data_IF_095056881072
#
_entry.id   IF_095056881072
#
_cell.length_a   1.000
_cell.length_b   1.000
_cell.length_c   1.000
_cell.angle_alpha   90.00
_cell.angle_beta   90.00
_cell.angle_gamma   90.00
#
_symmetry.space_group_name_H-M   'P 1'
#
loop_
_entity.id
_entity.type
_entity.pdbx_description
1 polymer ?
#
# COMPACT_ATOMS: atom_id res chain seq x y z
N UNK A 1 -19.31 -14.38 2.45
CA UNK A 1 -18.29 -13.58 3.12
C UNK A 1 -16.88 -13.74 3.78
N UNK A 2 -16.96 -15.23 3.84
CA UNK A 2 -15.34 -15.42 4.61
C UNK A 2 -14.21 -15.10 3.36
N UNK A 3 -14.54 -15.53 1.62
CA UNK A 3 -13.87 -14.99 0.82
C UNK A 3 -13.63 -13.43 0.32
N UNK A 4 -14.62 -13.02 0.75
CA UNK A 4 -14.56 -11.46 0.38
C UNK A 4 -13.76 -10.70 2.11
N UNK A 5 -13.71 -10.99 2.64
CA UNK A 5 -13.01 -10.96 3.78
C UNK A 5 -11.44 -11.19 3.50
N UNK A 6 -11.33 -11.96 3.54
CA UNK A 6 -9.74 -12.76 2.85
C UNK A 6 -9.25 -12.35 1.95
N UNK A 7 -9.85 -11.45 1.05
CA UNK A 7 -9.31 -11.17 -0.42
C UNK A 7 -9.17 -9.29 -0.20
N UNK A 8 -10.28 -9.06 0.55
CA UNK A 8 -9.43 -7.89 1.28
C UNK A 8 -8.49 -7.61 1.93
N UNK A 9 -8.54 -8.57 3.00
CA UNK A 9 -6.99 -8.80 3.73
C UNK A 9 -5.98 -8.24 2.98
N UNK A 10 -6.10 -9.40 1.74
CA UNK A 10 -4.62 -9.69 1.19
C UNK A 10 -4.62 -8.15 0.35
N UNK A 11 -6.02 -7.49 -0.04
CA UNK A 11 -5.96 -6.17 -0.94
C UNK A 11 -5.03 -4.88 -0.34
N UNK A 12 -5.71 -4.96 1.34
CA UNK A 12 -4.95 -3.63 2.09
C UNK A 12 -3.62 -4.29 2.92
N UNK A 13 -3.96 -5.47 3.46
CA UNK A 13 -2.49 -5.62 4.66
C UNK A 13 -2.01 -5.90 4.06
N UNK A 14 -1.84 -6.92 2.74
CA UNK A 14 -0.84 -7.07 2.33
C UNK A 14 0.57 -6.28 1.85
N UNK A 15 -0.47 -5.26 1.13
CA UNK A 15 1.05 -3.94 0.98
C UNK A 15 1.66 -3.64 2.23
N UNK A 16 1.05 -3.49 3.37
CA UNK A 16 1.36 -3.13 4.46
C UNK A 16 2.88 -3.91 5.22
N UNK A 17 2.53 -5.55 5.16
CA UNK A 17 3.36 -6.25 4.89
C UNK A 17 4.99 -6.42 3.78
N UNK A 18 4.44 -6.23 2.86
CA UNK A 18 5.38 -6.42 1.84
C UNK A 18 6.51 -5.23 1.59
N UNK A 19 5.56 -3.51 2.18
CA UNK A 19 6.49 -2.23 2.41
C UNK A 19 7.27 -2.59 3.91
N UNK A 20 6.75 -3.48 4.85
CA UNK A 20 7.44 -3.42 5.95
C UNK A 20 8.59 -4.79 5.89
N UNK A 21 8.85 -5.18 5.26
CA UNK A 21 9.35 -6.19 4.75
C UNK A 21 10.85 -5.55 3.84
N UNK A 22 10.47 -4.87 3.02
CA UNK A 22 11.78 -3.98 1.96
C UNK A 22 11.83 -2.83 3.34
N UNK A 23 11.77 -2.45 3.51
CA UNK A 23 12.41 -0.88 4.66
C UNK A 23 12.92 -1.78 6.20
N UNK A 24 12.42 -3.16 6.14
CA UNK A 24 13.46 -3.82 7.73
C UNK A 24 14.72 -4.42 6.48
N UNK A 25 14.31 -4.75 5.63
CA UNK A 25 15.76 -5.27 4.97
C UNK A 25 16.75 -4.06 4.65
N UNK A 26 16.30 -2.94 4.26
CA UNK A 26 17.07 -1.79 3.99
C UNK A 26 17.74 -0.98 5.05
N UNK A 27 17.16 -1.49 6.44
CA UNK A 27 17.30 -0.53 7.65
C UNK A 27 18.50 -1.74 8.14
N UNK A 28 18.16 -3.14 8.02
CA UNK A 28 19.28 -3.96 8.50
C UNK A 28 20.71 -3.73 7.46
N UNK A 29 20.74 -3.22 6.72
CA UNK A 29 22.42 -3.02 5.56
C UNK A 29 22.53 -1.21 6.14
N UNK A 30 21.97 -0.44 6.88
CA UNK A 30 22.38 0.53 7.48
C UNK A 30 22.89 0.95 8.77
N UNK A 31 22.90 -0.71 9.26
CA UNK A 31 23.97 -0.76 10.85
C UNK A 31 23.19 -0.04 11.38
N UNK A 32 21.44 -0.08 11.77
CA UNK A 32 20.96 0.74 12.50
C UNK A 32 20.96 -0.32 14.08
N UNK A 33 21.95 -0.61 14.47
CA UNK A 33 21.64 -2.07 16.00
C UNK A 33 20.82 -1.63 16.53
N UNK A 34 20.50 -0.23 16.87
CA UNK A 34 19.63 -0.20 17.87
C UNK A 34 18.23 0.15 17.59
N UNK A 35 17.52 0.07 16.56
CA UNK A 35 16.14 0.34 16.73
C UNK A 35 15.77 -0.78 17.92
N UNK A 36 15.47 0.11 18.49
CA UNK A 36 14.63 -0.37 20.22
C UNK A 36 13.25 -0.78 19.73
N UNK A 37 12.92 -2.30 20.48
CA UNK A 37 11.79 -2.66 19.63
C UNK A 37 10.70 -1.81 20.49
N UNK A 38 11.05 -0.81 20.96
CA UNK A 38 9.94 0.12 21.70
C UNK A 38 9.73 1.26 20.63
N UNK A 39 10.18 1.76 19.76
CA UNK A 39 10.43 2.40 18.37
C UNK A 39 9.67 2.03 17.44
N UNK A 40 9.61 0.25 17.38
CA UNK A 40 8.38 -0.28 16.44
C UNK A 40 7.30 -0.47 17.15
N UNK A 41 7.41 -0.82 18.18
CA UNK A 41 5.59 -0.52 18.79
C UNK A 41 4.92 0.53 19.18
N UNK A 42 5.97 1.67 18.89
CA UNK A 42 5.42 2.96 18.98
C UNK A 42 4.90 3.61 17.47
N UNK A 43 5.40 3.34 16.76
CA UNK A 43 5.23 3.32 15.20
C UNK A 43 4.17 2.26 14.41
N UNK A 44 3.87 1.56 15.28
CA UNK A 44 2.61 0.53 15.07
C UNK A 44 1.43 0.91 15.65
N UNK A 45 1.50 1.62 16.95
CA UNK A 45 0.26 2.21 17.74
C UNK A 45 0.36 3.63 16.81
N UNK A 46 0.84 4.45 16.45
CA UNK A 46 0.85 5.71 15.40
C UNK A 46 -0.34 5.70 14.62
N UNK A 47 0.53 4.27 14.12
CA UNK A 47 -0.28 4.02 12.59
C UNK A 47 -1.76 3.21 12.69
N UNK A 48 -2.19 2.78 13.50
CA UNK A 48 -3.29 2.01 13.65
C UNK A 48 -4.24 3.42 14.31
N UNK A 49 -3.52 3.96 15.29
CA UNK A 49 -4.08 5.29 15.46
C UNK A 49 -4.41 6.48 14.75
N UNK A 50 -3.54 6.68 13.47
CA UNK A 50 -4.28 7.76 12.46
C UNK A 50 -4.94 6.60 11.53
N UNK A 51 -4.63 5.47 11.44
CA UNK A 51 -5.80 4.64 10.43
C UNK A 51 -6.91 4.80 10.99
N UNK A 52 -7.16 4.42 11.96
CA UNK A 52 -8.21 4.59 12.91
C UNK A 52 -8.66 6.01 12.88
N UNK A 53 -8.15 7.22 13.05
CA UNK A 53 -8.80 8.65 12.93
C UNK A 53 -8.95 8.81 11.30
N UNK A 54 -8.15 8.54 10.34
CA UNK A 54 -8.56 8.89 9.02
C UNK A 54 -9.36 7.97 8.75
N UNK A 55 -10.12 6.79 9.29
CA UNK A 55 -11.26 6.08 9.18
C UNK A 55 -12.60 6.94 9.23
N UNK A 56 -12.90 7.24 10.23
CA UNK A 56 -13.07 8.35 10.78
C UNK A 56 -13.86 9.74 10.05
N UNK A 57 -12.73 9.91 9.96
CA UNK A 57 -12.70 11.42 8.52
C UNK A 57 -13.10 11.51 7.03
N UNK A 58 -12.91 9.94 6.49
CA UNK A 58 -13.27 9.55 5.46
C UNK A 58 -14.24 10.12 4.91
N UNK A 59 -15.55 10.11 5.30
CA UNK A 59 -16.95 10.42 4.97
C UNK A 59 -16.92 11.66 5.26
N UNK A 60 -16.34 12.49 6.11
CA UNK A 60 -15.98 14.13 5.58
C UNK A 60 -15.39 14.00 4.40
N UNK A 61 -14.31 13.78 3.86
CA UNK A 61 -13.79 13.83 3.02
C UNK A 61 -14.43 13.50 1.83
N UNK A 62 -15.44 12.64 2.03
CA UNK A 62 -15.63 11.73 0.75
C UNK A 62 -16.30 13.13 0.03
N UNK A 63 -16.87 14.21 0.94
CA UNK A 63 -18.10 15.07 0.55
C UNK A 63 -17.39 15.86 -0.32
N UNK A 64 -16.26 15.99 -0.04
CA UNK A 64 -15.42 17.40 -0.21
C UNK A 64 -14.86 16.68 -2.05
N UNK A 65 -14.61 18.27 -2.81
CA UNK A 65 -14.83 18.31 -4.27
C UNK A 65 -15.95 17.48 -5.41
N UNK A 66 -17.15 17.60 -4.63
CA UNK A 66 -18.71 17.46 -5.51
C UNK A 66 -18.16 15.42 -5.17
N UNK A 67 -17.36 14.89 -4.46
CA UNK A 67 -17.81 13.25 -3.61
C UNK A 67 -16.61 12.92 -4.20
N UNK A 68 -15.31 13.39 -4.44
CA UNK A 68 -14.47 13.04 -5.22
C UNK A 68 -13.11 13.20 -3.88
N UNK A 69 -13.32 13.66 -2.97
CA UNK A 69 -12.33 13.98 -1.91
C UNK A 69 -11.56 12.87 -2.06
N UNK A 70 -11.99 11.10 -1.54
CA UNK A 70 -11.53 10.29 -1.21
C UNK A 70 -9.88 9.79 -2.62
N UNK A 71 -10.69 9.82 -3.45
CA UNK A 71 -10.15 9.67 -4.81
C UNK A 71 -8.69 10.36 -5.17
N UNK A 72 -9.02 11.62 -4.40
CA UNK A 72 -7.81 12.70 -4.36
C UNK A 72 -6.99 12.48 -2.72
N UNK A 73 -7.28 12.37 -1.81
CA UNK A 73 -6.69 11.84 -1.00
C UNK A 73 -5.34 10.57 -1.44
N UNK A 74 -6.39 9.18 -1.46
CA UNK A 74 -5.42 8.11 -2.01
C UNK A 74 -4.23 8.50 -3.32
N UNK A 75 -4.65 9.20 -4.51
CA UNK A 75 -4.29 9.90 -5.23
C UNK A 75 -2.79 10.16 -4.74
N UNK A 76 -3.00 11.21 -3.88
CA UNK A 76 -1.78 12.28 -3.59
C UNK A 76 -0.80 11.55 -2.93
N UNK A 77 -1.86 10.63 -1.59
CA UNK A 77 -1.05 9.82 -0.40
C UNK A 77 0.11 8.83 -1.61
N UNK A 78 -0.56 8.03 -2.93
CA UNK A 78 0.53 6.88 -3.35
C UNK A 78 1.33 8.18 -4.31
N UNK A 79 1.27 9.06 -4.88
CA UNK A 79 2.16 10.14 -5.89
C UNK A 79 3.54 10.70 -4.60
N UNK A 80 2.64 10.58 -3.49
CA UNK A 80 4.28 10.88 -2.10
C UNK A 80 4.57 9.80 -2.06
N UNK A 81 4.23 8.54 -2.09
CA UNK A 81 5.21 7.43 -1.68
C UNK A 81 6.23 6.95 -2.65
N UNK A 82 5.59 7.46 -4.07
CA UNK A 82 6.07 7.07 -4.96
C UNK A 82 7.56 8.55 -5.14
N UNK A 83 7.03 9.72 -4.70
CA UNK A 83 8.23 10.29 -5.04
C UNK A 83 9.03 10.56 -3.64
N UNK A 84 8.94 9.75 -2.82
CA UNK A 84 9.69 8.96 -1.67
C UNK A 84 10.70 8.08 -1.60
N UNK A 85 9.97 7.10 -2.39
CA UNK A 85 10.48 6.26 -3.00
C UNK A 85 11.79 6.13 -4.10
N UNK A 86 11.96 7.26 -5.07
CA UNK A 86 12.53 7.57 -5.42
C UNK A 86 13.78 8.88 -5.08
N UNK A 87 13.47 9.43 -3.97
CA UNK A 87 14.06 9.92 -3.01
C UNK A 87 15.64 9.13 -2.56
N UNK A 88 14.89 7.77 -2.09
CA UNK A 88 15.16 7.26 -1.17
C UNK A 88 16.29 6.10 -2.49
N UNK A 89 15.84 5.82 -3.42
CA UNK A 89 16.64 5.29 -4.50
C UNK A 89 18.10 6.10 -4.65
N UNK A 90 17.63 7.56 -5.00
CA UNK A 90 18.54 8.10 -5.40
C UNK A 90 19.74 8.81 -4.46
N UNK A 91 19.11 8.61 -3.22
CA UNK A 91 19.89 8.95 -1.70
C UNK A 91 20.60 7.29 -1.57
N UNK A 92 20.11 6.21 -1.92
CA UNK A 92 20.71 5.31 -1.53
C UNK A 92 22.64 5.81 -1.47
N UNK A 93 23.28 5.55 -2.64
CA UNK A 93 24.63 6.19 -2.71
C UNK A 93 25.37 7.09 -1.68
N UNK A 94 24.99 8.06 -1.00
CA UNK A 94 25.06 9.18 -0.74
C UNK A 94 25.02 8.53 1.22
N UNK A 95 25.94 8.39 2.10
CA UNK A 95 26.48 7.98 2.98
C UNK A 95 25.97 9.00 4.23
N UNK A 96 26.09 10.07 3.66
CA UNK A 96 25.68 11.20 5.25
C UNK A 96 24.20 11.44 5.12
N UNK A 97 23.97 11.10 4.44
CA UNK A 97 22.09 11.15 4.23
C UNK A 97 21.06 10.76 5.02
N UNK A 98 21.69 9.73 5.77
CA UNK A 98 20.94 8.89 6.79
C UNK A 98 19.57 8.79 7.10
N UNK A 99 19.83 10.41 8.10
CA UNK A 99 18.56 10.89 8.52
C UNK A 99 17.33 10.87 7.49
N UNK A 100 17.46 11.68 6.71
CA UNK A 100 16.38 11.91 5.10
C UNK A 100 16.13 10.42 4.52
N UNK A 101 17.07 9.47 5.15
CA UNK A 101 17.03 8.08 4.08
C UNK A 101 16.00 7.37 5.42
N UNK A 102 16.05 8.02 6.48
CA UNK A 102 15.03 7.44 7.36
C UNK A 102 13.57 7.48 7.57
N UNK A 103 13.83 9.10 7.57
CA UNK A 103 12.64 9.81 6.92
C UNK A 103 11.53 9.59 5.84
N UNK A 104 12.30 9.48 4.95
CA UNK A 104 11.44 8.76 3.64
C UNK A 104 10.80 7.66 3.81
N UNK A 105 11.78 6.73 4.19
CA UNK A 105 10.94 5.38 4.45
C UNK A 105 9.83 5.44 5.73
N UNK A 106 9.95 6.38 6.77
CA UNK A 106 8.96 6.65 7.74
C UNK A 106 8.00 7.16 6.70
N UNK A 107 7.55 8.03 5.74
CA UNK A 107 7.05 8.51 4.88
C UNK A 107 6.47 7.69 4.77
N UNK A 108 6.95 6.86 3.77
CA UNK A 108 6.12 5.70 2.58
C UNK A 108 5.78 4.58 3.96
N UNK A 109 6.14 4.19 4.76
CA UNK A 109 5.17 3.40 5.71
C UNK A 109 4.39 3.94 6.31
N UNK A 110 4.27 5.47 7.25
CA UNK A 110 3.12 6.01 7.07
C UNK A 110 1.59 5.82 6.47
N UNK A 111 2.03 6.52 5.26
CA UNK A 111 1.28 6.78 4.15
C UNK A 111 0.46 5.48 3.50
N UNK A 112 2.00 4.62 3.27
CA UNK A 112 0.81 3.18 3.20
C UNK A 112 0.23 2.34 4.38
N UNK A 113 0.25 2.62 5.35
CA UNK A 113 -0.01 1.86 5.97
C UNK A 113 -1.56 2.22 6.80
N UNK A 114 -1.59 4.28 6.59
CA UNK A 114 -2.84 4.90 7.06
C UNK A 114 -3.58 4.67 6.31
N UNK A 115 -3.38 5.18 4.80
CA UNK A 115 -4.53 4.32 3.82
C UNK A 115 -5.23 3.17 3.41
N UNK A 116 -4.06 2.46 3.56
CA UNK A 116 -4.48 0.85 3.76
C UNK A 116 -5.35 0.24 4.86
N UNK A 117 -5.15 0.83 5.96
CA UNK A 117 -5.54 1.03 7.47
C UNK A 117 -7.10 1.29 7.33
N UNK A 118 -7.07 2.70 7.22
CA UNK A 118 -8.26 3.10 7.06
C UNK A 118 -9.40 2.80 6.25
N UNK A 119 -9.30 2.05 4.80
CA UNK A 119 -9.69 1.43 3.92
C UNK A 119 -10.17 -0.07 4.67
N UNK A 120 -9.51 -0.52 5.27
CA UNK A 120 -9.42 -2.08 6.23
C UNK A 120 -10.75 -2.16 7.32
N UNK A 121 -10.62 -0.37 8.13
CA UNK A 121 -11.19 -0.58 9.42
C UNK A 121 -12.74 -0.42 8.41
N UNK A 122 -13.17 1.10 7.96
CA UNK A 122 -14.08 1.05 7.21
C UNK A 122 -14.80 0.08 6.74
N UNK A 123 -14.13 -1.03 5.96
CA UNK A 123 -14.76 -2.30 5.76
C UNK A 123 -15.17 -3.11 6.69
N UNK A 124 -14.41 -3.36 7.46
CA UNK A 124 -14.57 -3.90 8.76
C UNK A 124 -15.81 -3.46 10.08
N UNK A 125 -15.84 -2.11 10.18
CA UNK A 125 -17.43 -1.74 10.89
C UNK A 125 -18.06 -1.49 9.85
N UNK A 126 -18.44 -1.52 8.72
CA UNK A 126 -19.35 -1.49 7.75
C UNK A 126 -19.91 -3.34 7.96
N UNK A 127 -19.25 -4.26 7.65
CA UNK A 127 -19.17 -5.43 8.08
C UNK A 127 -20.12 -6.37 9.38
N UNK A 128 -19.32 -5.74 10.24
CA UNK A 128 -19.58 -5.39 11.75
C UNK A 128 -21.09 -5.22 12.37
N UNK A 129 -21.45 -4.20 11.83
CA UNK A 129 -22.83 -3.33 11.96
C UNK A 129 -23.66 -4.46 10.87
N UNK A 130 -23.55 -5.55 10.18
CA UNK A 130 -24.45 -6.66 9.73
C UNK A 130 -24.60 -7.94 10.93
N UNK A 131 -24.49 -7.81 11.72
CA UNK A 131 -24.21 -9.16 12.82
C UNK A 131 -24.19 -10.44 12.49
N UNK A 132 -25.39 -10.84 11.22
CA UNK A 132 -25.58 -12.16 11.31
C UNK A 132 -24.08 -13.09 10.78
N UNK A 133 -23.04 -12.33 10.37
CA UNK A 133 -21.69 -13.16 9.70
C UNK A 133 -20.44 -12.99 10.48
N UNK A 134 -20.51 -12.22 11.86
CA UNK A 134 -19.35 -11.98 12.58
C UNK A 134 -18.50 -13.34 12.68
N UNK A 135 -18.80 -14.31 12.84
CA UNK A 135 -18.03 -15.68 12.93
C UNK A 135 -17.02 -16.17 11.63
N UNK A 136 -17.76 -15.68 10.72
CA UNK A 136 -17.14 -16.14 9.38
C UNK A 136 -16.29 -14.65 9.20
N UNK A 137 -16.67 -13.97 9.52
CA UNK A 137 -15.50 -12.54 9.45
C UNK A 137 -14.22 -12.65 9.84
N UNK A 138 -14.34 -13.01 11.03
CA UNK A 138 -13.34 -12.95 12.40
C UNK A 138 -12.51 -14.63 11.53
N UNK A 139 -12.65 -16.19 11.07
CA UNK A 139 -12.07 -17.01 10.48
C UNK A 139 -11.03 -16.42 8.88
N UNK A 140 -12.27 -15.07 8.44
CA UNK A 140 -11.54 -14.30 6.98
C UNK A 140 -10.35 -13.74 7.48
N UNK A 141 -10.45 -13.15 8.54
CA UNK A 141 -9.59 -11.83 9.50
C UNK A 141 -8.18 -13.17 9.79
N UNK A 142 -8.53 -14.11 10.29
CA UNK A 142 -7.32 -14.90 10.78
C UNK A 142 -6.39 -15.72 9.86
N UNK A 143 -7.40 -16.22 8.33
CA UNK A 143 -6.85 -16.60 7.44
C UNK A 143 -6.06 -15.88 6.23
N UNK A 144 -6.69 -14.40 6.09
CA UNK A 144 -6.23 -13.68 5.50
C UNK A 144 -4.73 -13.35 5.82
N UNK A 145 -5.03 -12.66 7.43
CA UNK A 145 -3.96 -12.30 8.29
C UNK A 145 -2.38 -13.56 8.15
N UNK A 146 -2.57 -14.96 8.33
CA UNK A 146 -2.47 -16.06 8.25
C UNK A 146 -1.26 -15.90 6.93
N UNK A 147 -2.34 -15.23 5.74
CA UNK A 147 -1.37 -16.17 4.59
C UNK A 147 -0.84 -15.10 4.10
N UNK A 148 -0.93 -13.62 4.37
CA UNK A 148 -0.48 -12.67 4.09
C UNK A 148 0.68 -12.26 4.77
N UNK A 149 0.86 -12.86 5.81
CA UNK A 149 1.97 -12.58 6.85
C UNK A 149 3.21 -13.69 6.84
N UNK A 150 2.58 -15.33 5.96
CA UNK A 150 2.93 -15.80 5.35
C UNK A 150 4.40 -15.75 4.70
N UNK A 151 3.50 -15.04 3.60
CA UNK A 151 3.90 -14.27 1.39
C UNK A 151 5.24 -13.44 2.70
N UNK A 152 5.05 -12.76 3.18
CA UNK A 152 5.56 -11.58 4.21
C UNK A 152 6.95 -12.43 4.39
N UNK A 153 6.60 -13.20 5.10
CA UNK A 153 8.40 -13.97 5.65
C UNK A 153 8.98 -14.62 4.63
N UNK A 154 8.26 -15.08 4.05
CA UNK A 154 8.63 -15.60 2.30
C UNK A 154 9.52 -15.09 1.73
N UNK A 155 9.00 -13.49 1.45
CA UNK A 155 9.33 -12.75 0.66
C UNK A 155 10.46 -12.03 1.82
N UNK A 156 10.81 -11.83 2.34
CA UNK A 156 11.17 -11.42 3.61
C UNK A 156 12.85 -12.17 3.20
N UNK A 157 12.49 -13.48 3.48
CA UNK A 157 13.76 -14.68 3.45
C UNK A 157 14.22 -14.39 2.08
N UNK A 158 13.66 -14.91 1.13
CA UNK A 158 13.80 -14.34 -0.09
C UNK A 158 14.92 -13.46 -0.59
N UNK A 159 14.46 -12.03 -0.50
CA UNK A 159 15.45 -11.16 -0.82
C UNK A 159 16.51 -10.49 0.18
N UNK A 160 16.48 -11.58 1.11
CA UNK A 160 17.63 -11.14 2.18
C UNK A 160 18.42 -12.26 1.45
N UNK A 161 17.79 -13.43 0.63
CA UNK A 161 18.97 -14.52 0.09
C UNK A 161 19.81 -14.03 -1.32
N UNK A 162 19.12 -13.09 -1.99
CA UNK A 162 19.29 -12.33 -3.13
C UNK A 162 19.90 -11.34 -2.63
N UNK A 163 20.04 -10.45 -1.76
CA UNK A 163 20.74 -9.37 -1.41
C UNK A 163 22.12 -9.62 -1.30
N UNK A 164 22.14 -11.08 -0.18
CA UNK A 164 23.24 -11.48 -0.04
C UNK A 164 24.03 -12.33 -0.90
N UNK A 165 23.59 -13.08 -1.84
CA UNK A 165 24.18 -13.50 -2.69
C UNK A 165 24.48 -13.62 -4.41
N UNK A 166 23.11 -12.56 -4.70
CA UNK A 166 23.23 -12.54 -6.11
C UNK A 166 23.51 -10.67 -6.59
N UNK A 167 22.67 -9.80 -5.67
CA UNK A 167 22.95 -8.55 -5.61
C UNK A 167 22.61 -7.90 -4.79
N UNK A 168 23.61 -6.94 -4.20
CA UNK A 168 22.79 -6.05 -2.85
C UNK A 168 22.53 -5.06 -2.55
N UNK A 169 21.69 -4.74 -3.86
CA UNK A 169 20.70 -3.55 -4.05
C UNK A 169 19.10 -4.09 -4.49
N UNK A 170 19.03 -5.42 -4.34
CA UNK A 170 17.47 -6.28 -5.08
C UNK A 170 16.55 -5.60 -4.02
N UNK A 171 16.67 -5.32 -3.01
CA UNK A 171 15.67 -5.39 -2.28
C UNK A 171 15.02 -3.51 -2.86
N UNK A 172 15.90 -2.62 -3.10
CA UNK A 172 15.57 -1.39 -3.85
C UNK A 172 15.36 -1.34 -5.14
N UNK A 173 15.28 -1.88 -5.86
CA UNK A 173 14.84 -2.11 -7.04
C UNK A 173 13.10 -2.89 -6.91
N UNK A 174 13.32 -3.65 -6.13
CA UNK A 174 11.71 -3.95 -5.51
C UNK A 174 10.74 -2.97 -4.85
N UNK A 175 11.61 -2.45 -4.16
CA UNK A 175 11.19 -1.15 -3.83
C UNK A 175 10.38 -0.50 -4.35
N UNK A 176 11.21 0.43 -5.73
CA UNK A 176 10.44 0.89 -7.32
C UNK A 176 9.56 0.33 -7.60
N UNK A 177 9.66 -1.07 -7.77
CA UNK A 177 8.70 -1.76 -8.51
C UNK A 177 7.13 -1.94 -7.80
N UNK A 178 7.70 -2.07 -6.66
CA UNK A 178 6.54 -1.48 -5.78
C UNK A 178 5.53 -0.25 -5.69
N UNK A 179 6.54 0.71 -5.64
CA UNK A 179 5.71 1.99 -5.92
C UNK A 179 5.50 2.55 -7.24
N UNK A 180 5.81 2.08 -8.14
CA UNK A 180 5.49 2.27 -9.37
C UNK A 180 4.28 1.57 -9.41
N UNK A 181 3.92 0.48 -8.87
CA UNK A 181 2.28 -0.05 -8.99
C UNK A 181 1.15 0.75 -8.25
N UNK A 182 2.19 1.66 -7.06
CA UNK A 182 1.45 2.44 -6.51
C UNK A 182 1.16 3.81 -7.36
N UNK A 183 1.58 3.96 -8.16
CA UNK A 183 1.61 5.24 -9.42
C UNK A 183 0.53 4.60 -9.95
N UNK A 184 0.56 3.71 -10.56
CA UNK A 184 0.21 3.14 -11.56
C UNK A 184 -1.70 3.28 -10.74
N UNK A 185 -1.36 2.91 -9.66
CA UNK A 185 -2.89 3.14 -9.08
C UNK A 185 -3.44 4.54 -8.52
N UNK A 186 -2.54 5.07 -8.89
CA UNK A 186 -2.86 6.84 -8.55
C UNK A 186 -3.46 7.21 -9.48
N UNK A 187 -2.64 7.05 -10.67
CA UNK A 187 -3.12 7.64 -12.27
C UNK A 187 -4.51 7.32 -12.15
N UNK A 188 -4.84 5.95 -12.01
CA UNK A 188 -6.29 5.10 -12.07
C UNK A 188 -7.35 5.80 -11.14
N UNK A 189 -7.22 6.12 -10.11
CA UNK A 189 -7.98 6.83 -9.45
C UNK A 189 -7.84 7.82 -10.00
N UNK A 190 -6.84 8.87 -10.37
CA UNK A 190 -7.44 10.62 -11.49
C UNK A 190 -7.98 10.43 -12.54
N UNK A 191 -7.79 8.84 -13.23
CA UNK A 191 -8.76 8.80 -14.38
C UNK A 191 -10.24 8.88 -13.49
N UNK A 192 -10.83 8.22 -12.67
CA UNK A 192 -11.96 8.05 -12.48
C UNK A 192 -12.65 9.41 -11.72
N UNK A 193 -12.03 10.48 -11.00
CA UNK A 193 -12.55 11.51 -10.88
C UNK A 193 -12.56 12.29 -12.32
N UNK A 194 -11.97 11.65 -13.29
CA UNK A 194 -11.64 12.79 -14.93
C UNK A 194 -11.21 13.99 -14.48
N UNK A 195 -9.86 14.00 -13.79
CA UNK A 195 -9.03 14.24 -13.67
C UNK A 195 -7.60 14.18 -14.61
N UNK A 196 -7.55 13.15 -15.25
CA UNK A 196 -6.71 12.20 -16.33
C UNK A 196 -7.87 12.06 -17.46
N UNK A 197 -7.58 11.90 -18.57
CA UNK A 197 -8.34 11.75 -19.77
C UNK A 197 -8.05 9.97 -19.44
N UNK A 198 -9.26 9.22 -19.32
CA UNK A 198 -9.57 8.01 -19.78
C UNK A 198 -8.82 7.68 -21.03
N UNK A 199 -7.88 6.81 -20.44
CA UNK A 199 -7.51 6.34 -22.10
C UNK A 199 -8.43 4.71 -22.69
N UNK A 200 -9.01 5.14 -23.46
CA UNK A 200 -9.96 4.58 -23.82
C UNK A 200 -9.34 2.71 -23.87
N UNK A 201 -10.20 1.62 -23.25
CA UNK A 201 -9.24 0.73 -23.20
C UNK A 201 -9.44 -0.40 -24.61
N UNK A 202 -8.04 -0.43 -24.62
CA UNK A 202 -7.74 -1.13 -26.25
C UNK A 202 -8.56 -1.96 -26.99
N UNK A 203 -9.07 -2.72 -25.85
CA UNK A 203 -10.31 -3.96 -26.33
C UNK A 203 -11.60 -3.44 -26.43
N UNK A 204 -12.00 -2.39 -26.27
CA UNK A 204 -13.01 -1.76 -26.73
C UNK A 204 -13.05 -1.47 -28.44
N UNK A 205 -11.78 -1.58 -28.90
CA UNK A 205 -11.93 -1.51 -30.20
C UNK A 205 -12.77 -2.37 -31.29
N UNK A 206 -13.11 -3.31 -30.03
CA UNK A 206 -14.23 -4.51 -30.76
C UNK A 206 -15.37 -4.04 -31.58
N UNK A 207 -15.58 -2.53 -30.72
CA UNK A 207 -16.78 -2.05 -31.28
C UNK A 207 -16.55 -1.45 -32.50
N UNK A 208 -15.29 -1.00 -33.16
CA UNK A 208 -15.05 -1.12 -34.64
C UNK A 208 -15.32 -2.02 -35.60
N UNK A 209 -15.56 -3.13 -35.48
CA UNK A 209 -15.22 -4.00 -36.17
C UNK A 209 -17.29 -4.57 -36.70
N UNK A 210 -17.75 -4.04 -35.30
CA UNK A 210 -19.35 -4.43 -35.59
C UNK A 210 -20.14 -3.32 -36.16
N UNK A 211 -19.05 -1.97 -36.38
CA UNK A 211 -19.97 -1.08 -37.16
C UNK A 211 -19.40 -1.33 -38.36
N UNK A 212 -18.74 -1.62 -38.84
CA UNK A 212 -17.98 -1.80 -40.77
C UNK A 212 -18.60 -3.22 -40.66
N UNK A 213 -19.43 -3.98 -40.57
CA UNK A 213 -20.22 -4.99 -40.83
C UNK A 213 -21.57 -5.39 -41.17
N UNK A 214 -22.56 -3.73 -41.05
CA UNK A 214 -23.73 -3.38 -41.72
C UNK A 214 -23.32 -2.94 -42.98
N UNK A 215 -22.74 -2.48 -43.75
CA UNK A 215 -22.44 -2.11 -45.20
C UNK A 215 -22.82 -2.72 -45.94
#
# INVERSE_FOLDING_TARGET
MLINTVLLFLQNVLPIFIITTLLLLRFSSISISNINIKWLAFSLLFVTFSAFTLSKVLEDISQIADGRGIELLLSSGFLLVYISSIGLFILNNIQRATFLKVVLALIIFFVISCLNGAHFIVYLTSYWAKAQQVESMFIGIILGGGVSLSISILFYFLLKYTDQNIHSNTSNYFLLFFTIGQLIHAVALLQQVDLLPSSQPIWDSGKLITENSEL
#
